data_IF_200047895771
#
_entry.id   IF_200047895771
#
_cell.length_a   1.000
_cell.length_b   1.000
_cell.length_c   1.000
_cell.angle_alpha   90.00
_cell.angle_beta   90.00
_cell.angle_gamma   90.00
#
_symmetry.space_group_name_H-M   'P 1'
#
loop_
_entity.id
_entity.type
_entity.pdbx_description
1 polymer ?
#
# COMPACT_ATOMS: atom_id res chain seq x y z
N UNK A 1 -16.73 -11.43 16.30
CA UNK A 1 -16.26 -11.56 14.79
C UNK A 1 -17.22 -11.17 13.53
N UNK A 2 -17.29 -9.91 13.81
CA UNK A 2 -18.30 -9.30 12.67
C UNK A 2 -17.27 -9.71 11.07
N UNK A 3 -17.62 -10.54 10.14
CA UNK A 3 -17.26 -10.72 9.29
C UNK A 3 -17.76 -9.46 8.63
N UNK A 4 -18.00 -8.24 8.31
CA UNK A 4 -18.76 -7.71 7.58
C UNK A 4 -17.96 -8.09 5.79
N UNK A 5 -19.15 -9.34 5.49
CA UNK A 5 -19.29 -9.36 4.52
C UNK A 5 -18.89 -8.50 3.51
N UNK A 6 -18.14 -7.56 3.24
CA UNK A 6 -17.84 -6.15 1.98
C UNK A 6 -17.55 -7.41 0.66
N UNK A 7 -18.80 -7.15 0.00
CA UNK A 7 -18.80 -7.43 -1.36
C UNK A 7 -17.57 -6.89 -2.25
N UNK A 8 -17.20 -7.82 -3.21
CA UNK A 8 -16.70 -7.50 -4.37
C UNK A 8 -16.79 -5.99 -5.02
N UNK A 9 -17.82 -6.24 -5.14
CA UNK A 9 -17.79 -4.16 -5.96
C UNK A 9 -18.01 -3.36 -5.06
N UNK A 10 -18.07 -3.78 -3.76
CA UNK A 10 -17.94 -2.84 -2.42
C UNK A 10 -16.66 -2.19 -2.44
N UNK A 11 -15.64 -2.52 -2.51
CA UNK A 11 -14.42 -2.46 -2.72
C UNK A 11 -13.29 -2.31 -3.79
N UNK A 12 -14.11 -2.51 -4.84
CA UNK A 12 -13.30 -2.51 -6.54
C UNK A 12 -13.56 -0.49 -6.94
N UNK A 13 -15.28 -0.93 -6.79
CA UNK A 13 -16.37 0.40 -7.54
C UNK A 13 -15.84 1.51 -6.66
N UNK A 14 -15.62 1.44 -5.36
CA UNK A 14 -15.44 2.87 -4.68
C UNK A 14 -13.68 3.04 -4.30
N UNK A 15 -12.85 2.38 -4.99
CA UNK A 15 -12.01 2.57 -4.91
C UNK A 15 -11.18 3.44 -6.16
N UNK A 16 -11.97 2.92 -7.54
CA UNK A 16 -11.50 3.41 -8.72
C UNK A 16 -12.51 4.93 -8.77
N UNK A 17 -13.87 4.92 -8.29
CA UNK A 17 -14.59 6.19 -8.62
C UNK A 17 -13.56 6.94 -7.61
N UNK A 18 -13.74 6.57 -6.07
CA UNK A 18 -13.13 7.88 -5.32
C UNK A 18 -11.81 8.63 -5.48
N UNK A 19 -10.79 7.83 -6.29
CA UNK A 19 -9.88 8.03 -7.14
C UNK A 19 -9.84 9.66 -8.37
N UNK A 20 -10.69 8.65 -9.71
CA UNK A 20 -11.69 9.49 -10.28
C UNK A 20 -12.54 10.60 -9.85
N UNK A 21 -12.89 11.35 -8.83
CA UNK A 21 -13.42 12.22 -8.28
C UNK A 21 -12.74 13.19 -7.96
N UNK A 22 -11.71 12.63 -7.10
CA UNK A 22 -10.60 13.40 -6.90
C UNK A 22 -9.93 14.08 -8.08
N UNK A 23 -9.48 13.37 -8.78
CA UNK A 23 -8.53 13.70 -9.58
C UNK A 23 -9.76 14.44 -10.85
N UNK A 24 -10.98 14.54 -11.28
CA UNK A 24 -11.85 15.24 -11.56
C UNK A 24 -11.84 16.79 -11.16
N UNK A 25 -12.30 16.71 -9.92
CA UNK A 25 -11.83 18.31 -9.30
C UNK A 25 -10.40 18.61 -9.34
N UNK A 26 -9.50 18.08 -9.67
CA UNK A 26 -8.00 18.34 -9.71
C UNK A 26 -7.98 18.94 -11.11
N UNK A 27 -8.51 18.25 -12.26
CA UNK A 27 -8.70 18.54 -13.63
C UNK A 27 -9.34 20.06 -13.82
N UNK A 28 -10.05 20.33 -12.81
CA UNK A 28 -10.78 21.40 -12.88
C UNK A 28 -10.41 23.07 -12.42
N UNK A 29 -9.28 22.79 -11.93
CA UNK A 29 -8.89 24.14 -11.33
C UNK A 29 -7.21 24.44 -11.87
N UNK A 30 -6.51 24.88 -12.72
CA UNK A 30 -6.09 25.55 -14.06
C UNK A 30 -4.70 25.47 -12.99
N UNK A 31 -4.40 25.92 -12.04
CA UNK A 31 -3.36 26.04 -11.28
C UNK A 31 -3.36 24.96 -10.56
N UNK A 32 -3.53 23.75 -10.44
CA UNK A 32 -3.54 22.55 -10.15
C UNK A 32 -2.63 21.84 -11.33
N UNK A 33 -1.34 21.78 -11.12
CA UNK A 33 -0.67 20.83 -12.20
C UNK A 33 -0.05 18.65 -11.71
N UNK A 34 0.21 19.22 -10.49
CA UNK A 34 0.86 17.95 -9.63
C UNK A 34 -0.53 17.13 -8.79
N UNK A 35 -0.03 15.56 -9.08
CA UNK A 35 -1.44 14.90 -7.79
C UNK A 35 -0.22 13.70 -7.52
N UNK A 36 -0.15 13.89 -6.72
CA UNK A 36 0.86 12.82 -5.50
C UNK A 36 -0.58 11.67 -4.92
N UNK A 37 -0.58 10.58 -5.47
CA UNK A 37 -1.44 9.63 -5.46
C UNK A 37 -1.04 8.45 -3.83
N UNK A 38 -1.20 8.41 -2.92
CA UNK A 38 -1.33 7.32 -2.29
C UNK A 38 -1.63 6.20 -2.82
N UNK A 39 -1.35 5.04 -3.21
CA UNK A 39 -1.16 3.68 -3.71
C UNK A 39 -0.99 2.59 -2.15
N UNK A 40 -0.25 1.57 -2.83
CA UNK A 40 -0.04 0.38 -1.93
C UNK A 40 1.05 -0.80 -2.74
N UNK A 41 1.73 -0.99 -2.39
CA UNK A 41 3.09 -2.00 -2.81
C UNK A 41 1.96 -3.58 -3.52
N UNK A 42 0.68 -3.19 -2.88
CA UNK A 42 -0.46 -4.42 -3.65
C UNK A 42 -0.53 -3.93 -4.82
N UNK A 43 -0.52 -3.08 -5.62
CA UNK A 43 -0.67 -2.66 -7.29
C UNK A 43 0.45 -2.97 -7.56
N UNK A 44 1.96 -3.34 -7.10
CA UNK A 44 3.39 -4.08 -7.42
C UNK A 44 3.58 -5.43 -7.28
N UNK A 45 3.58 -6.30 -6.76
CA UNK A 45 4.09 -7.59 -6.60
C UNK A 45 3.31 -8.91 -6.61
N UNK A 46 2.11 -8.41 -7.09
CA UNK A 46 0.92 -9.62 -7.21
C UNK A 46 0.69 -10.10 -8.88
N UNK A 47 2.06 -9.75 -9.83
CA UNK A 47 2.02 -10.15 -10.84
C UNK A 47 1.72 -11.69 -11.74
N UNK A 48 1.44 -12.14 -12.47
CA UNK A 48 1.62 -13.33 -12.78
C UNK A 48 2.37 -14.67 -12.38
N UNK A 49 3.63 -14.21 -11.95
CA UNK A 49 4.39 -14.93 -10.84
C UNK A 49 4.87 -14.05 -9.72
N UNK A 50 4.99 -14.61 -8.67
CA UNK A 50 5.15 -13.99 -7.69
C UNK A 50 6.74 -13.68 -7.15
N UNK A 51 7.48 -12.59 -7.13
CA UNK A 51 9.14 -12.56 -6.84
C UNK A 51 9.43 -13.72 -6.22
N UNK A 52 10.53 -14.31 -7.05
CA UNK A 52 11.31 -15.39 -5.98
C UNK A 52 12.21 -14.95 -5.46
N UNK A 53 12.59 -15.89 -4.25
CA UNK A 53 13.20 -15.11 -3.02
C UNK A 53 14.22 -14.65 -3.45
N UNK A 54 14.47 -13.40 -2.82
CA UNK A 54 15.64 -12.77 -3.08
C UNK A 54 15.74 -11.80 -4.57
N UNK A 55 14.58 -12.09 -5.14
CA UNK A 55 14.13 -11.01 -6.01
C UNK A 55 14.30 -9.85 -5.74
N UNK A 56 14.90 -8.49 -5.86
CA UNK A 56 14.68 -6.80 -6.45
C UNK A 56 13.64 -6.65 -6.96
N UNK A 57 12.53 -6.04 -6.43
CA UNK A 57 11.22 -5.45 -6.92
C UNK A 57 11.54 -4.21 -7.18
N UNK A 58 11.18 -3.13 -8.12
CA UNK A 58 11.57 -1.93 -8.45
C UNK A 58 10.23 -1.66 -8.82
N UNK A 59 10.08 -0.48 -9.40
CA UNK A 59 8.60 0.55 -9.74
C UNK A 59 8.28 0.02 -11.44
N UNK A 60 8.86 -0.62 -12.37
CA UNK A 60 8.62 -1.74 -13.41
C UNK A 60 7.77 -2.45 -13.46
N UNK A 61 7.67 -2.93 -12.03
CA UNK A 61 6.97 -4.32 -11.73
C UNK A 61 5.36 -3.76 -11.30
N UNK A 62 4.39 -4.53 -12.18
CA UNK A 62 2.76 -3.99 -11.71
C UNK A 62 2.02 -5.36 -11.38
N UNK A 63 1.23 -5.45 -10.59
CA UNK A 63 0.10 -6.22 -10.38
C UNK A 63 -0.89 -6.82 -11.72
N UNK A 64 -0.88 -7.58 -11.39
CA UNK A 64 -2.10 -8.07 -12.93
C UNK A 64 -3.18 -8.28 -12.36
N UNK A 65 -3.92 -7.85 -13.14
CA UNK A 65 -5.75 -7.76 -12.21
C UNK A 65 -6.57 -8.48 -13.04
N UNK A 66 -6.04 -9.24 -13.99
CA UNK A 66 -6.52 -11.10 -14.24
C UNK A 66 -6.14 -12.26 -13.01
N UNK A 67 -5.27 -11.43 -12.90
CA UNK A 67 -4.72 -12.68 -11.59
C UNK A 67 -5.11 -12.60 -10.32
N UNK A 68 -4.95 -11.55 -9.77
CA UNK A 68 -5.78 -10.88 -8.93
C UNK A 68 -7.22 -11.14 -8.78
N UNK A 69 -7.88 -11.09 -9.52
CA UNK A 69 -9.38 -11.15 -9.91
C UNK A 69 -9.63 -13.07 -10.02
N UNK A 70 -8.81 -13.67 -10.53
CA UNK A 70 -8.73 -15.31 -10.32
C UNK A 70 -8.50 -16.04 -9.20
N UNK A 71 -7.34 -15.63 -8.51
CA UNK A 71 -6.83 -15.65 -6.66
C UNK A 71 -7.89 -14.98 -6.00
N UNK A 72 -8.64 -14.31 -6.23
CA UNK A 72 -9.99 -13.52 -5.41
C UNK A 72 -9.13 -12.35 -4.29
N UNK A 73 -7.73 -12.11 -4.68
CA UNK A 73 -6.75 -11.05 -3.99
C UNK A 73 -7.63 -9.25 -4.28
N UNK A 74 -9.15 -9.12 -3.74
CA UNK A 74 -10.14 -8.30 -4.10
C UNK A 74 -9.59 -6.84 -3.40
N UNK A 75 -8.57 -6.81 -2.59
CA UNK A 75 -8.08 -6.03 -2.06
C UNK A 75 -6.87 -5.38 -2.88
N UNK A 76 -6.05 -5.70 -3.34
CA UNK A 76 -4.72 -6.09 -4.23
C UNK A 76 -5.49 -5.37 -5.85
N UNK A 77 -6.63 -6.08 -6.23
CA UNK A 77 -7.60 -5.48 -7.16
C UNK A 77 -7.89 -4.11 -7.42
N UNK A 78 -8.52 -3.79 -5.85
CA UNK A 78 -9.16 -2.59 -5.89
C UNK A 78 -7.89 -1.79 -5.75
N UNK A 79 -6.35 -2.04 -5.37
CA UNK A 79 -5.57 -0.79 -5.60
C UNK A 79 -4.45 -0.77 -6.81
N UNK A 80 -4.65 -2.09 -7.55
CA UNK A 80 -4.17 -1.63 -9.22
C UNK A 80 -4.95 -1.34 -10.15
N UNK A 81 -6.44 -1.27 -10.17
CA UNK A 81 -7.15 -0.71 -10.62
C UNK A 81 -7.21 0.75 -10.39
N UNK A 82 -7.50 0.81 -9.18
CA UNK A 82 -7.80 2.72 -8.63
C UNK A 82 -6.30 3.16 -9.65
N UNK A 83 -5.10 2.53 -9.01
CA UNK A 83 -3.69 3.28 -9.92
C UNK A 83 -3.63 3.49 -11.30
N UNK A 84 -3.72 2.28 -11.73
CA UNK A 84 -4.17 2.43 -13.61
C UNK A 84 -5.22 3.53 -13.94
N UNK A 85 -6.39 3.48 -13.17
CA UNK A 85 -7.50 4.64 -13.59
C UNK A 85 -6.58 6.01 -13.31
N UNK A 86 -6.23 6.24 -12.03
CA UNK A 86 -5.28 7.28 -11.95
C UNK A 86 -4.49 7.63 -12.82
N UNK A 87 -3.52 7.12 -12.97
CA UNK A 87 -2.64 6.58 -14.24
C UNK A 87 -2.63 7.29 -15.92
N UNK A 88 -4.03 6.56 -16.15
CA UNK A 88 -4.98 6.85 -17.51
C UNK A 88 -5.71 8.63 -17.31
N UNK A 89 -6.10 8.60 -16.60
CA UNK A 89 -7.19 9.98 -16.49
C UNK A 89 -6.07 10.74 -15.95
N UNK A 90 -4.80 10.89 -15.34
CA UNK A 90 -3.55 12.25 -15.50
C UNK A 90 -3.04 12.51 -16.77
N UNK A 91 -3.16 11.00 -17.34
CA UNK A 91 -1.94 10.96 -18.62
C UNK A 91 -3.09 11.69 -20.01
N UNK A 92 -3.81 11.50 -19.77
CA UNK A 92 -5.15 11.91 -20.60
C UNK A 92 -5.69 13.67 -19.94
N UNK A 93 -5.23 14.18 -19.22
CA UNK A 93 -5.50 15.83 -18.55
C UNK A 93 -4.46 16.43 -18.68
N UNK A 94 -3.11 16.21 -18.82
CA UNK A 94 -2.40 16.62 -18.51
C UNK A 94 -2.06 17.08 -17.53
N UNK A 95 -2.03 16.26 -16.26
CA UNK A 95 -1.71 15.98 -15.38
C UNK A 95 -0.53 14.96 -14.73
N UNK A 96 0.69 15.80 -14.02
CA UNK A 96 1.61 15.01 -13.15
C UNK A 96 1.03 14.34 -12.19
N UNK A 97 1.54 13.04 -12.36
CA UNK A 97 1.00 12.36 -11.48
C UNK A 97 2.64 11.43 -10.62
N UNK A 98 2.51 11.42 -9.25
CA UNK A 98 3.43 10.59 -8.76
C UNK A 98 2.73 9.97 -7.41
N UNK A 99 3.02 8.55 -8.11
CA UNK A 99 2.65 7.38 -6.69
C UNK A 99 3.60 6.94 -5.99
N UNK A 100 3.11 6.72 -4.61
CA UNK A 100 3.42 6.18 -3.55
C UNK A 100 3.03 5.12 -3.41
N UNK A 101 4.29 4.41 -2.72
CA UNK A 101 2.93 2.77 -2.88
C UNK A 101 3.97 1.99 -1.58
N UNK A 102 3.49 2.64 -0.71
CA UNK A 102 3.75 2.06 0.59
C UNK A 102 3.44 -0.02 0.70
N UNK A 103 4.17 -0.11 2.11
CA UNK A 103 4.18 -1.53 2.45
C UNK A 103 3.04 -1.33 3.57
N UNK A 104 3.28 -2.78 4.68
CA UNK A 104 2.81 -2.00 5.66
C UNK A 104 3.10 -0.95 6.73
N UNK A 105 2.45 -0.17 6.98
CA UNK A 105 2.82 1.31 7.08
C UNK A 105 2.29 0.83 9.07
N UNK A 106 3.57 1.32 9.75
CA UNK A 106 3.93 1.21 11.06
C UNK A 106 4.21 2.44 11.59
N UNK A 107 4.33 2.72 13.09
CA UNK A 107 4.61 3.96 13.58
C UNK A 107 3.47 5.05 15.05
N UNK A 108 3.82 5.72 15.07
CA UNK A 108 3.06 6.65 16.22
C UNK A 108 1.41 6.78 15.41
N UNK A 109 0.83 6.43 16.61
CA UNK A 109 -0.73 6.72 15.69
C UNK A 109 -1.20 8.36 16.95
N UNK A 110 -1.84 8.91 15.77
CA UNK A 110 -1.82 10.21 16.24
C UNK A 110 -4.02 10.48 16.48
N UNK A 111 -4.32 9.32 15.72
CA UNK A 111 -5.88 9.06 15.85
C UNK A 111 -6.18 8.27 17.45
N UNK A 112 -7.56 8.35 17.57
CA UNK A 112 -8.15 7.64 18.62
C UNK A 112 -8.42 5.93 18.32
N UNK A 113 -8.13 5.58 16.69
CA UNK A 113 -8.94 4.60 15.85
C UNK A 113 -7.55 3.88 15.54
N UNK A 114 -7.31 2.29 16.20
CA UNK A 114 -6.82 1.52 15.31
C UNK A 114 -6.76 1.48 13.96
N UNK A 115 -5.71 1.88 12.53
CA UNK A 115 -5.99 1.31 11.62
C UNK A 115 -5.75 -0.15 11.78
N UNK A 116 -5.92 -1.21 10.70
CA UNK A 116 -5.93 -2.34 10.01
C UNK A 116 -4.05 -2.73 10.62
N UNK A 117 -3.33 -2.26 10.09
CA UNK A 117 -1.99 -2.36 10.52
C UNK A 117 -1.76 -2.62 12.04
N UNK A 118 -2.10 -1.64 13.00
CA UNK A 118 -1.51 -1.19 13.78
C UNK A 118 -2.56 -2.07 15.06
N UNK A 119 -4.08 -2.47 14.46
CA UNK A 119 -4.52 -3.27 15.11
C UNK A 119 -3.96 -4.98 15.45
N UNK A 120 -3.19 -5.16 13.74
CA UNK A 120 -3.03 -6.53 13.98
C UNK A 120 -1.11 -6.34 15.05
N UNK A 121 -0.47 -5.63 14.98
CA UNK A 121 0.32 -5.67 15.62
C UNK A 121 -0.05 -5.42 17.06
N UNK A 122 -1.24 -4.33 17.39
CA UNK A 122 -1.64 -4.73 18.47
C UNK A 122 -2.03 -5.99 19.32
N UNK A 123 -3.08 -6.56 19.06
CA UNK A 123 -3.03 -7.82 19.06
C UNK A 123 -2.05 -8.97 19.24
N UNK A 124 -1.14 -9.15 18.43
CA UNK A 124 0.07 -9.72 18.54
C UNK A 124 0.73 -9.50 19.81
N UNK A 125 1.32 -8.33 19.64
CA UNK A 125 1.98 -7.70 21.49
C UNK A 125 0.97 -8.27 22.61
N UNK A 126 -0.46 -7.88 22.29
CA UNK A 126 -1.31 -7.64 23.94
C UNK A 126 -1.69 -9.29 23.76
N UNK A 127 -1.98 -10.32 22.91
CA UNK A 127 -2.65 -11.50 23.47
C UNK A 127 -1.30 -12.47 22.52
N UNK A 128 -0.74 -12.17 21.98
CA UNK A 128 0.06 -13.46 21.31
C UNK A 128 -0.15 -13.63 19.83
N UNK A 129 -1.63 -13.28 19.74
CA UNK A 129 -2.13 -14.22 18.18
C UNK A 129 -2.48 -13.03 16.90
N UNK A 130 -1.40 -14.30 16.38
CA UNK A 130 -1.10 -13.50 14.96
C UNK A 130 -2.59 -12.71 14.28
N UNK A 131 -2.95 -12.03 13.97
CA UNK A 131 -3.80 -11.32 13.33
C UNK A 131 -3.75 -11.33 11.56
N UNK A 132 -2.50 -11.42 11.19
CA UNK A 132 -2.10 -12.05 9.56
C UNK A 132 -1.39 -12.94 9.90
N UNK A 133 -2.04 -13.59 8.38
CA UNK A 133 -1.68 -14.94 8.02
C UNK A 133 0.30 -15.36 7.85
N UNK A 134 0.53 -16.34 7.90
CA UNK A 134 1.77 -16.28 7.37
C UNK A 134 2.63 -16.09 6.26
N UNK A 135 3.48 -15.36 6.40
CA UNK A 135 3.77 -14.87 5.08
C UNK A 135 5.06 -13.68 5.15
N UNK A 136 5.32 -12.63 4.18
CA UNK A 136 6.17 -11.82 3.81
C UNK A 136 5.94 -10.61 4.01
N UNK A 137 5.92 -9.88 4.90
CA UNK A 137 5.47 -8.42 4.92
C UNK A 137 7.08 -7.63 5.38
N UNK A 138 6.51 -6.16 4.18
CA UNK A 138 7.21 -5.20 3.81
C UNK A 138 6.95 -4.01 4.63
N UNK A 139 7.52 -3.60 5.79
CA UNK A 139 7.08 -2.44 6.59
C UNK A 139 8.34 -1.24 6.11
N UNK A 140 7.28 -0.11 6.39
CA UNK A 140 8.01 1.14 6.70
C UNK A 140 7.34 2.02 7.94
N UNK A 141 7.88 3.04 8.13
CA UNK A 141 7.73 4.05 9.22
C UNK A 141 6.55 4.95 8.67
N UNK A 142 5.27 5.07 9.34
CA UNK A 142 4.37 6.00 8.90
C UNK A 142 5.06 7.58 8.59
N UNK A 143 6.29 7.84 9.44
CA UNK A 143 7.12 9.46 8.99
C UNK A 143 7.67 9.35 7.60
N UNK A 144 8.22 7.98 7.39
CA UNK A 144 8.90 7.92 5.94
C UNK A 144 7.76 8.15 5.06
N UNK A 145 6.55 7.20 5.03
CA UNK A 145 5.59 7.52 3.96
C UNK A 145 5.31 9.00 3.84
N UNK A 146 5.23 9.74 5.12
CA UNK A 146 4.81 10.73 5.12
C UNK A 146 5.57 11.60 4.60
N UNK A 147 7.22 11.55 4.34
CA UNK A 147 8.24 12.59 4.15
C UNK A 147 8.32 12.41 2.74
N UNK A 148 7.73 11.24 1.74
CA UNK A 148 7.83 11.02 0.77
C UNK A 148 7.06 11.37 -0.23
N UNK A 149 5.57 12.05 0.62
CA UNK A 149 4.65 12.75 -0.24
C UNK A 149 5.14 13.89 -0.17
N UNK A 150 5.16 14.69 0.74
CA UNK A 150 5.88 16.12 0.69
C UNK A 150 7.27 15.89 -0.47
N UNK A 151 8.23 15.42 -0.25
CA UNK A 151 9.27 15.00 -1.09
C UNK A 151 9.05 14.81 -2.86
N UNK A 152 7.88 14.17 -2.87
CA UNK A 152 7.19 14.09 -3.94
C UNK A 152 6.53 15.19 -4.51
N UNK A 153 6.08 15.83 -4.03
CA UNK A 153 4.97 17.15 -4.17
C UNK A 153 6.25 18.35 -4.35
N UNK A 154 7.01 18.20 -3.34
CA UNK A 154 8.26 19.78 -3.47
C UNK A 154 9.06 19.38 -4.47
N UNK A 155 9.82 18.27 -4.76
CA UNK A 155 10.66 17.91 -6.01
C UNK A 155 9.90 18.13 -7.10
N UNK A 156 10.30 19.23 -8.42
CA UNK A 156 10.13 19.14 -9.27
C UNK A 156 10.30 17.96 -10.48
N UNK A 157 11.47 17.49 -10.48
CA UNK A 157 11.73 16.16 -10.88
C UNK A 157 11.19 14.72 -10.41
N UNK A 158 10.73 15.01 -9.19
CA UNK A 158 9.69 13.60 -9.24
C UNK A 158 8.69 13.23 -9.44
N UNK A 159 9.17 12.18 -10.59
CA UNK A 159 7.77 11.43 -11.40
C UNK A 159 7.80 9.96 -11.05
N UNK A 160 6.41 9.38 -11.76
CA UNK A 160 6.17 8.12 -11.29
C UNK A 160 6.14 7.40 -10.84
N UNK A 161 6.71 6.64 -10.30
CA UNK A 161 5.89 5.81 -8.94
C UNK A 161 7.23 5.22 -7.51
N UNK A 162 7.03 5.10 -6.25
CA UNK A 162 8.13 5.10 -5.57
C UNK A 162 7.37 3.92 -4.13
N UNK A 163 8.49 2.65 -4.79
CA UNK A 163 8.26 2.11 -3.49
C UNK A 163 8.77 2.22 -2.24
N UNK A 164 7.72 2.38 -1.17
CA UNK A 164 8.20 2.66 0.53
C UNK A 164 8.02 1.53 1.33
N UNK A 165 9.06 1.20 1.23
CA UNK A 165 9.91 -0.53 2.04
C UNK A 165 10.98 -0.37 2.94
N UNK A 166 10.94 -0.24 4.09
CA UNK A 166 12.36 -0.14 4.68
C UNK A 166 12.92 -1.43 4.93
N UNK A 167 12.27 -2.89 5.52
CA UNK A 167 12.43 -3.67 6.13
C UNK A 167 11.01 -5.12 5.58
N UNK A 168 12.05 -6.11 5.08
CA UNK A 168 11.33 -7.16 4.91
C UNK A 168 11.74 -8.38 5.98
N UNK A 169 10.33 -8.67 6.02
CA UNK A 169 10.33 -9.82 7.65
C UNK A 169 9.42 -10.93 7.00
N UNK A 170 9.60 -12.03 7.41
CA UNK A 170 8.86 -13.25 7.87
C UNK A 170 8.05 -12.92 8.66
N UNK A 171 6.84 -13.45 8.86
CA UNK A 171 5.77 -13.80 10.28
C UNK A 171 6.83 -14.61 11.16
N UNK A 172 7.23 -15.99 10.78
CA UNK A 172 8.26 -16.52 11.73
C UNK A 172 9.49 -15.99 12.03
N UNK A 173 9.55 -14.77 11.61
CA UNK A 173 10.93 -14.46 12.38
C UNK A 173 11.31 -13.90 13.50
N UNK A 174 9.99 -13.48 14.20
CA UNK A 174 9.73 -13.00 15.81
C UNK A 174 10.33 -14.08 16.67
N UNK A 175 10.09 -15.91 16.23
CA UNK A 175 10.43 -16.48 16.65
C UNK A 175 12.27 -16.73 17.17
N UNK A 176 13.00 -16.56 16.66
CA UNK A 176 14.64 -16.22 16.63
C UNK A 176 15.17 -15.00 17.48
N UNK A 177 14.01 -14.60 17.70
CA UNK A 177 14.95 -12.41 18.08
C UNK A 177 13.35 -12.51 20.00
N UNK A 178 13.55 -13.49 20.47
CA UNK A 178 13.06 -13.55 21.36
C UNK A 178 14.70 -12.99 22.57
N UNK A 179 14.37 -12.32 23.46
CA UNK A 179 15.26 -12.02 23.71
C UNK A 179 15.88 -13.06 24.51
N UNK A 180 16.58 -13.55 24.55
CA UNK A 180 17.15 -14.73 25.82
C UNK A 180 17.27 -13.72 27.02
N UNK A 181 16.32 -13.62 27.88
CA UNK A 181 16.44 -13.54 29.03
C UNK A 181 16.65 -14.61 29.96
N UNK A 182 17.99 -14.68 30.08
CA UNK A 182 18.87 -15.59 30.74
C UNK A 182 18.99 -14.40 32.12
N UNK A 183 17.83 -14.84 33.42
CA UNK A 183 18.05 -14.85 34.17
C UNK A 183 19.27 -15.93 34.79
N UNK A 184 20.82 -15.60 35.37
CA UNK A 184 21.39 -16.24 35.65
C UNK A 184 22.12 -14.57 37.30
#
# INVERSE_FOLDING_TARGET
MVALSISHAQLLEPAVKGALNVLKSVAKVPSLKRVVLTSSIAAVIFGVKPPEFGAVVDETWFSDPETCEKQELWYVLSKTLAENAAAEFCKKNGLELVVINPGFVIGPILQPTLNFTSEGFISLIETGKEVFPDGIYRLVDVRDVANAHILAFENPEANGRYIMVADVTHSTDHEDRKPKLSCS
#
